data_IF_103940792258
#
_entry.id   IF_103940792258
#
_cell.length_a   1.000
_cell.length_b   1.000
_cell.length_c   1.000
_cell.angle_alpha   90.00
_cell.angle_beta   90.00
_cell.angle_gamma   90.00
#
_symmetry.space_group_name_H-M   'P 1'
#
loop_
_entity.id
_entity.type
_entity.pdbx_description
1 polymer ?
#
# COMPACT_ATOMS: atom_id res chain seq x y z
N UNK A 1 16.57 -5.03 -1.93
CA UNK A 1 15.30 -5.65 -1.56
C UNK A 1 14.68 -4.29 -1.97
N UNK A 2 13.71 -4.62 -3.27
CA UNK A 2 12.73 -3.77 -3.77
C UNK A 2 11.39 -3.32 -2.46
N UNK A 3 11.20 -2.56 -1.79
CA UNK A 3 10.16 -2.19 -1.02
C UNK A 3 8.89 -2.22 -1.82
N UNK A 4 7.30 -2.74 -1.23
CA UNK A 4 5.99 -2.22 -2.08
C UNK A 4 5.94 -0.95 -1.69
N UNK A 5 4.91 -0.20 -2.38
CA UNK A 5 4.90 1.16 -2.21
C UNK A 5 3.48 1.55 -2.11
N UNK A 6 2.87 2.16 -0.82
CA UNK A 6 1.60 2.38 -0.43
C UNK A 6 1.14 4.00 -0.72
N UNK A 7 0.31 3.89 -1.33
CA UNK A 7 -0.19 5.22 -1.87
C UNK A 7 -1.78 5.71 -1.63
N UNK A 8 -1.75 6.65 -0.51
CA UNK A 8 -3.04 7.06 -0.03
C UNK A 8 -3.98 8.10 -1.01
N UNK A 9 -4.71 7.66 -1.76
CA UNK A 9 -5.59 8.51 -2.60
C UNK A 9 -6.70 8.89 -1.96
N UNK A 10 -7.63 10.32 -1.76
CA UNK A 10 -9.18 10.13 -1.68
C UNK A 10 -9.99 9.50 -1.70
N UNK A 11 -10.30 8.12 -1.44
CA UNK A 11 -10.60 7.35 -2.06
C UNK A 11 -11.59 7.29 -0.59
N UNK A 12 -13.11 7.23 -0.86
CA UNK A 12 -13.53 6.77 0.16
C UNK A 12 -13.26 5.62 1.02
N UNK A 13 -13.73 5.46 2.31
CA UNK A 13 -13.47 4.66 3.73
C UNK A 13 -12.21 3.98 3.71
N UNK A 14 -11.17 4.77 3.60
CA UNK A 14 -9.46 4.39 3.60
C UNK A 14 -9.27 3.21 2.48
N UNK A 15 -9.57 3.44 1.87
CA UNK A 15 -9.06 2.60 0.34
C UNK A 15 -7.45 3.02 0.27
N UNK A 16 -6.50 1.72 -0.34
CA UNK A 16 -5.07 2.69 -0.23
C UNK A 16 -4.56 1.76 -1.56
N UNK A 17 -3.81 2.26 -2.84
CA UNK A 17 -3.45 1.39 -3.60
C UNK A 17 -2.15 1.00 -3.24
N UNK A 18 -1.63 -0.22 -3.24
CA UNK A 18 -0.34 -1.13 -3.39
C UNK A 18 0.19 -0.96 -4.51
N UNK A 19 1.68 -0.79 -4.71
CA UNK A 19 2.33 -1.33 -5.50
C UNK A 19 3.24 -2.51 -5.24
N UNK A 20 3.17 -3.66 -5.68
CA UNK A 20 4.11 -5.05 -5.58
C UNK A 20 5.47 -4.78 -6.79
N UNK A 21 6.30 -4.48 -6.04
CA UNK A 21 7.58 -4.79 -7.14
C UNK A 21 7.64 -6.41 -7.46
N UNK A 22 7.28 -6.95 -6.66
CA UNK A 22 7.60 -8.54 -7.25
C UNK A 22 7.29 -9.25 -8.58
N UNK A 23 5.50 -8.39 -8.38
CA UNK A 23 4.95 -8.43 -9.38
C UNK A 23 4.74 -7.65 -10.31
N UNK A 24 5.30 -6.15 -10.43
CA UNK A 24 4.96 -5.08 -10.87
C UNK A 24 3.97 -4.93 -11.20
N UNK A 25 3.01 -5.01 -10.46
CA UNK A 25 0.98 -4.50 -10.13
C UNK A 25 0.84 -4.15 -9.57
N UNK A 26 -0.71 -3.40 -9.62
CA UNK A 26 -0.94 -2.77 -8.69
C UNK A 26 -2.08 -3.41 -7.80
N UNK A 27 -2.50 -3.18 -6.56
CA UNK A 27 -3.45 -3.34 -5.95
C UNK A 27 -4.14 -2.25 -5.17
N UNK A 28 -5.90 -2.06 -5.19
CA UNK A 28 -6.46 -1.88 -3.71
C UNK A 28 -6.97 -2.68 -3.00
N UNK A 29 -6.18 -2.13 -1.84
CA UNK A 29 -6.80 -2.78 -0.69
C UNK A 29 -7.36 -1.83 0.16
N UNK A 30 -8.20 -1.71 1.50
CA UNK A 30 -8.58 -1.34 2.46
C UNK A 30 -6.91 -1.17 3.64
N UNK A 31 -6.90 -0.36 3.89
CA UNK A 31 -5.82 -0.37 5.07
C UNK A 31 -6.16 -0.64 6.55
N UNK A 32 -5.42 -2.10 6.59
CA UNK A 32 -6.00 -2.55 8.08
C UNK A 32 -4.50 -3.37 8.13
N UNK A 33 -3.59 -2.96 9.20
CA UNK A 33 -2.95 -3.53 10.16
C UNK A 33 -2.78 -5.20 10.61
N UNK A 34 -2.11 -6.17 10.74
CA UNK A 34 -1.41 -6.48 9.54
C UNK A 34 -2.18 -6.65 8.20
N UNK A 35 -1.59 -6.11 7.24
CA UNK A 35 -1.62 -6.31 6.11
C UNK A 35 -0.76 -7.17 4.99
N UNK A 36 -1.48 -8.14 4.22
CA UNK A 36 -0.63 -9.25 2.99
C UNK A 36 -1.01 -8.33 1.87
N UNK A 37 0.21 -8.53 0.65
CA UNK A 37 0.52 -8.18 -0.16
C UNK A 37 -0.81 -8.85 -1.37
N UNK A 38 -1.85 -8.59 -1.69
CA UNK A 38 -2.82 -9.55 -2.06
C UNK A 38 -2.01 -10.27 -3.55
N UNK A 39 -0.95 -9.26 -4.32
CA UNK A 39 -0.14 -9.91 -5.48
C UNK A 39 1.27 -11.17 -5.14
N UNK A 40 1.79 -11.13 -4.16
CA UNK A 40 2.81 -11.98 -4.11
C UNK A 40 2.58 -12.56 -2.45
N UNK A 41 1.33 -12.11 -1.83
CA UNK A 41 1.30 -12.93 -0.40
C UNK A 41 2.25 -12.54 0.38
N UNK A 42 3.14 -11.38 0.48
CA UNK A 42 4.58 -11.32 1.68
C UNK A 42 3.68 -10.16 2.53
N UNK A 43 3.60 -10.68 3.75
CA UNK A 43 2.86 -9.99 5.04
C UNK A 43 4.30 -8.34 4.88
N UNK A 44 3.29 -7.45 5.06
CA UNK A 44 4.07 -6.15 4.86
C UNK A 44 3.89 -5.57 5.96
N UNK A 45 5.25 -5.09 7.03
CA UNK A 45 5.50 -4.26 8.31
C UNK A 45 5.85 -3.24 7.09
N UNK A 46 5.12 -1.82 7.65
CA UNK A 46 5.24 -0.64 7.37
C UNK A 46 6.52 -0.42 8.04
N UNK A 47 7.56 0.74 7.33
CA UNK A 47 8.75 0.70 7.29
C UNK A 47 9.87 -0.50 6.95
N UNK A 48 9.76 -1.30 6.96
CA UNK A 48 10.93 -2.44 6.40
C UNK A 48 10.52 -2.84 5.59
N UNK A 49 9.07 -3.60 4.90
CA UNK A 49 8.67 -4.41 3.44
C UNK A 49 8.03 -3.34 3.01
N UNK A 50 7.40 -2.39 3.42
CA UNK A 50 6.41 -1.74 2.94
C UNK A 50 7.01 0.24 3.22
N UNK A 51 6.74 1.12 2.13
CA UNK A 51 7.07 2.71 2.70
C UNK A 51 5.93 3.13 1.87
N UNK A 52 5.20 4.16 2.44
CA UNK A 52 4.35 5.25 2.22
C UNK A 52 4.96 5.97 0.90
N UNK A 53 4.30 6.43 -0.08
CA UNK A 53 5.50 7.16 -0.91
C UNK A 53 4.38 8.36 -1.40
N UNK A 54 2.72 8.02 -1.35
CA UNK A 54 2.26 9.30 -1.17
C UNK A 54 1.26 9.18 -0.02
N UNK A 55 0.44 10.42 1.01
CA UNK A 55 -0.21 10.90 1.84
C UNK A 55 -1.17 11.97 1.21
N UNK A 56 -2.07 11.73 0.43
CA UNK A 56 -2.49 12.47 0.00
C UNK A 56 -3.74 13.23 1.26
N UNK A 57 -3.08 14.35 2.00
CA UNK A 57 -4.45 14.93 2.95
C UNK A 57 -4.60 15.66 2.58
N UNK A 58 -5.71 16.41 1.50
CA UNK A 58 -5.83 17.84 1.13
C UNK A 58 -6.94 17.58 2.12
N UNK A 59 -6.22 19.46 2.68
CA UNK A 59 -7.17 19.61 3.43
C UNK A 59 -8.51 20.48 2.83
N UNK A 60 -9.79 19.69 3.59
CA UNK A 60 -10.73 19.90 2.98
C UNK A 60 -11.14 21.37 3.43
#
# INVERSE_FOLDING_TARGET
>A
MTKHLFKFSNYPEGEVILYCPRKNKFAFLRFRLPVKCPCCGELLELGRKAKIVLNYRMPL
#
